data_IF_955222465431
#
_entry.id   IF_955222465431
#
_cell.length_a   1.000
_cell.length_b   1.000
_cell.length_c   1.000
_cell.angle_alpha   90.00
_cell.angle_beta   90.00
_cell.angle_gamma   90.00
#
_symmetry.space_group_name_H-M   'P 1'
#
loop_
_entity.id
_entity.type
_entity.pdbx_description
1 polymer ?
#
# COMPACT_ATOMS: atom_id res chain seq x y z
N UNK A 1 -33.52 -2.46 -18.49
CA UNK A 1 -33.73 -3.72 -18.64
C UNK A 1 -31.89 -4.21 -19.08
N UNK A 2 -31.62 -5.36 -18.06
CA UNK A 2 -30.37 -5.91 -18.05
C UNK A 2 -30.22 -6.26 -19.48
N UNK A 3 -29.39 -6.07 -20.41
CA UNK A 3 -28.90 -6.18 -21.89
C UNK A 3 -29.20 -8.49 -21.93
N UNK A 4 -30.04 -8.67 -22.51
CA UNK A 4 -29.68 -10.06 -22.78
C UNK A 4 -28.50 -10.43 -23.60
N UNK A 5 -27.26 -10.71 -22.34
CA UNK A 5 -26.24 -11.11 -22.80
C UNK A 5 -26.51 -12.05 -23.62
N UNK A 6 -26.14 -12.43 -25.11
CA UNK A 6 -26.37 -13.31 -26.06
C UNK A 6 -24.99 -15.04 -25.66
N UNK A 7 -25.51 -15.51 -25.25
CA UNK A 7 -24.26 -16.70 -24.76
C UNK A 7 -23.16 -17.16 -25.39
N UNK A 8 -22.09 -16.30 -24.85
CA UNK A 8 -20.32 -16.79 -25.43
C UNK A 8 -20.37 -18.01 -25.92
N UNK A 9 -20.85 -18.82 -26.93
CA UNK A 9 -20.20 -19.90 -27.36
C UNK A 9 -18.96 -19.97 -27.68
N UNK A 10 -17.83 -20.42 -26.49
CA UNK A 10 -16.52 -20.77 -26.46
C UNK A 10 -16.26 -22.50 -26.62
N UNK A 11 -15.83 -22.25 -27.94
CA UNK A 11 -15.22 -23.74 -28.10
C UNK A 11 -13.70 -24.28 -27.85
N UNK A 12 -13.50 -25.68 -26.60
CA UNK A 12 -12.38 -25.44 -25.96
C UNK A 12 -12.06 -26.69 -26.83
N UNK A 13 -10.57 -26.67 -26.94
CA UNK A 13 -10.19 -27.98 -28.12
C UNK A 13 -9.28 -28.73 -26.32
N UNK A 14 -10.14 -29.87 -26.59
CA UNK A 14 -9.63 -30.93 -25.32
C UNK A 14 -8.71 -32.40 -25.76
N UNK A 15 -7.99 -32.79 -24.76
CA UNK A 15 -7.38 -34.07 -25.37
C UNK A 15 -8.59 -34.60 -25.17
N UNK A 16 -8.59 -36.21 -26.01
CA UNK A 16 -9.25 -37.04 -25.59
C UNK A 16 -9.48 -37.78 -24.62
N UNK A 17 -8.62 -37.85 -23.67
CA UNK A 17 -8.21 -38.86 -22.61
C UNK A 17 -8.99 -37.82 -21.44
N UNK A 18 -8.95 -36.44 -21.31
CA UNK A 18 -9.72 -35.48 -20.43
C UNK A 18 -10.64 -35.49 -20.91
N UNK A 19 -11.15 -35.49 -22.34
CA UNK A 19 -12.72 -35.77 -22.70
C UNK A 19 -13.57 -36.77 -21.87
N UNK A 20 -12.62 -37.45 -22.26
CA UNK A 20 -13.70 -39.17 -21.20
C UNK A 20 -13.31 -38.73 -20.48
N UNK A 21 -12.49 -38.26 -19.76
CA UNK A 21 -12.67 -38.27 -17.81
C UNK A 21 -13.91 -37.68 -17.39
N UNK A 22 -13.81 -36.61 -18.13
CA UNK A 22 -14.71 -35.59 -17.89
C UNK A 22 -16.29 -35.59 -18.61
N UNK A 23 -16.43 -36.44 -18.97
CA UNK A 23 -17.55 -37.34 -19.11
C UNK A 23 -18.42 -38.08 -18.82
N UNK A 24 -17.43 -39.02 -17.96
CA UNK A 24 -17.30 -40.06 -16.89
C UNK A 24 -17.86 -39.52 -15.63
N UNK A 25 -16.91 -38.47 -15.09
CA UNK A 25 -17.79 -37.48 -14.14
C UNK A 25 -19.01 -36.89 -14.28
N UNK A 26 -19.27 -36.24 -15.66
CA UNK A 26 -20.54 -35.49 -15.26
C UNK A 26 -21.68 -36.70 -15.19
N UNK A 27 -21.50 -37.33 -16.16
CA UNK A 27 -22.46 -38.90 -15.86
C UNK A 27 -22.63 -39.17 -14.28
N UNK A 28 -21.67 -39.30 -13.61
CA UNK A 28 -21.08 -39.89 -12.19
C UNK A 28 -22.23 -38.70 -11.64
N UNK A 29 -22.05 -37.87 -11.86
CA UNK A 29 -22.81 -36.11 -11.08
C UNK A 29 -24.21 -36.09 -11.36
N UNK A 30 -24.61 -36.78 -12.53
CA UNK A 30 -25.76 -36.68 -13.46
C UNK A 30 -26.06 -35.24 -13.63
N UNK A 31 -24.88 -34.35 -14.44
CA UNK A 31 -24.61 -33.10 -15.27
C UNK A 31 -24.16 -34.01 -16.89
N UNK A 32 -24.51 -32.25 -17.14
CA UNK A 32 -23.96 -32.37 -18.61
C UNK A 32 -22.36 -32.04 -18.39
N UNK A 33 -21.80 -32.28 -19.62
CA UNK A 33 -20.55 -32.32 -19.91
C UNK A 33 -20.18 -30.73 -19.58
N UNK A 34 -20.47 -29.92 -20.50
CA UNK A 34 -20.37 -28.16 -20.06
C UNK A 34 -21.15 -27.78 -18.04
N UNK A 35 -21.82 -28.01 -17.60
CA UNK A 35 -21.85 -28.39 -16.65
C UNK A 35 -21.13 -28.34 -15.27
N UNK A 36 -20.35 -29.93 -15.77
CA UNK A 36 -19.55 -30.19 -14.76
C UNK A 36 -17.96 -29.19 -15.30
N UNK A 37 -17.86 -28.98 -16.34
CA UNK A 37 -16.73 -27.96 -16.95
C UNK A 37 -16.51 -27.02 -16.05
N UNK A 38 -18.47 -26.46 -16.39
CA UNK A 38 -18.46 -24.81 -15.30
C UNK A 38 -18.64 -25.18 -13.77
N UNK A 39 -18.79 -26.14 -13.21
CA UNK A 39 -18.45 -26.32 -11.98
C UNK A 39 -16.78 -26.57 -11.30
N UNK A 40 -15.96 -26.63 -12.12
CA UNK A 40 -14.67 -26.86 -12.11
C UNK A 40 -13.67 -25.74 -12.08
N UNK A 41 -14.58 -25.04 -13.30
CA UNK A 41 -14.17 -23.68 -13.82
C UNK A 41 -14.36 -22.52 -12.23
N UNK A 42 -15.13 -22.80 -11.73
CA UNK A 42 -16.06 -21.90 -10.71
C UNK A 42 -15.52 -22.37 -9.28
N UNK A 43 -15.28 -23.26 -9.19
CA UNK A 43 -15.03 -23.55 -8.11
C UNK A 43 -12.71 -24.49 -7.77
N UNK A 44 -12.80 -23.39 -9.12
CA UNK A 44 -10.67 -23.88 -9.18
C UNK A 44 -10.31 -22.92 -7.84
N UNK A 45 -9.89 -24.00 -6.94
CA UNK A 45 -9.62 -23.12 -5.73
C UNK A 45 -8.03 -22.38 -5.92
N UNK A 46 -7.37 -22.47 -6.68
CA UNK A 46 -6.43 -21.58 -7.17
C UNK A 46 -7.06 -20.24 -7.66
N UNK A 47 -8.55 -19.91 -7.64
CA UNK A 47 -8.78 -18.61 -7.61
C UNK A 47 -8.90 -17.88 -6.31
N UNK A 48 -9.67 -18.41 -5.82
CA UNK A 48 -10.26 -18.03 -4.73
C UNK A 48 -9.03 -17.93 -3.43
N UNK A 49 -7.89 -18.91 -3.67
CA UNK A 49 -6.51 -18.60 -2.72
C UNK A 49 -5.92 -17.23 -3.10
N UNK A 50 -5.86 -17.02 -4.68
CA UNK A 50 -5.29 -15.93 -5.37
C UNK A 50 -6.01 -14.71 -4.72
N UNK A 51 -7.33 -14.92 -4.91
CA UNK A 51 -7.70 -13.56 -4.34
C UNK A 51 -7.76 -13.05 -2.80
N UNK A 52 -7.86 -14.65 -1.98
CA UNK A 52 -7.74 -14.19 -0.79
C UNK A 52 -6.11 -13.45 -0.67
N UNK A 53 -5.30 -14.05 -0.99
CA UNK A 53 -3.64 -13.71 -0.97
C UNK A 53 -3.63 -12.00 -1.58
N UNK A 54 -4.62 -12.04 -2.78
CA UNK A 54 -4.08 -10.42 -2.74
C UNK A 54 -5.20 -9.80 -1.88
N UNK A 55 -6.12 -9.74 -1.34
CA UNK A 55 -6.82 -9.31 -0.27
C UNK A 55 -6.08 -9.16 0.84
N UNK A 56 -5.09 -9.98 1.92
CA UNK A 56 -3.45 -9.99 2.19
C UNK A 56 -2.89 -9.23 2.00
N UNK A 57 -2.56 -8.86 1.18
CA UNK A 57 -1.42 -8.16 0.26
C UNK A 57 -1.71 -6.35 0.44
N UNK A 58 -3.01 -6.46 0.27
CA UNK A 58 -3.83 -4.94 -0.26
C UNK A 58 -4.35 -4.66 1.39
N UNK A 59 -4.39 -5.16 2.15
CA UNK A 59 -4.45 -4.89 3.45
C UNK A 59 -3.14 -4.41 4.56
N UNK A 60 -1.84 -5.19 4.30
CA UNK A 60 -0.86 -5.21 4.94
C UNK A 60 -0.34 -4.01 3.93
N UNK A 61 -0.32 -3.48 2.33
CA UNK A 61 -0.27 -2.38 2.03
C UNK A 61 -0.86 -1.98 2.29
N UNK A 62 -2.11 -1.41 3.05
CA UNK A 62 -2.84 -0.10 3.44
C UNK A 62 -2.23 0.00 5.00
N UNK A 63 -2.04 -0.84 6.00
CA UNK A 63 -1.50 -0.48 6.91
C UNK A 63 -0.28 -0.27 7.17
N UNK A 64 0.63 -0.85 6.13
CA UNK A 64 1.98 0.01 5.91
C UNK A 64 2.12 1.50 5.74
N UNK A 65 1.40 2.00 4.63
CA UNK A 65 1.34 2.94 4.43
C UNK A 65 0.67 3.85 5.58
N UNK A 66 -0.53 3.52 6.24
CA UNK A 66 -0.99 4.14 7.60
C UNK A 66 0.24 3.95 8.62
N UNK A 67 0.97 3.33 8.80
CA UNK A 67 2.19 3.18 9.94
C UNK A 67 2.94 4.37 9.14
N UNK A 68 3.21 4.57 8.04
CA UNK A 68 4.53 5.07 7.61
C UNK A 68 3.66 6.72 7.40
N UNK A 69 2.77 6.82 7.02
CA UNK A 69 1.95 8.32 7.61
C UNK A 69 2.37 8.83 9.12
N UNK A 70 1.95 7.83 10.26
CA UNK A 70 1.91 7.99 11.49
C UNK A 70 3.56 8.22 12.32
N UNK A 71 4.28 7.82 11.51
CA UNK A 71 5.67 7.85 11.92
C UNK A 71 6.34 9.25 10.88
N UNK A 72 6.24 9.54 9.83
CA UNK A 72 5.94 10.99 9.42
C UNK A 72 5.72 11.58 9.92
N UNK A 73 4.40 11.90 10.86
CA UNK A 73 3.47 12.92 11.42
C UNK A 73 4.39 13.29 12.76
N UNK A 74 4.94 12.07 13.62
CA UNK A 74 5.51 11.73 14.80
C UNK A 74 7.09 12.85 14.80
N UNK A 75 7.89 12.31 13.11
CA UNK A 75 8.96 12.92 12.94
C UNK A 75 9.25 14.03 12.68
N UNK A 76 7.85 15.08 12.67
CA UNK A 76 7.34 16.36 12.24
C UNK A 76 7.07 17.15 13.38
N UNK A 77 6.04 16.17 14.37
CA UNK A 77 5.74 16.79 15.82
C UNK A 77 7.44 17.41 16.54
N UNK A 78 8.20 16.30 16.38
CA UNK A 78 9.83 16.28 16.79
C UNK A 78 10.41 17.50 16.38
N UNK A 79 10.97 17.69 15.01
CA UNK A 79 11.04 18.81 14.54
C UNK A 79 10.66 20.17 14.88
N UNK A 80 9.24 20.53 14.63
CA UNK A 80 8.15 21.74 15.37
C UNK A 80 9.07 21.58 16.62
N UNK A 81 8.83 20.73 17.54
CA UNK A 81 9.19 21.03 19.30
C UNK A 81 10.74 21.33 19.03
N UNK A 82 11.86 20.73 17.87
CA UNK A 82 13.37 21.48 18.38
C UNK A 82 13.56 22.43 17.59
N UNK A 83 12.43 23.15 16.58
CA UNK A 83 12.47 24.74 16.21
C UNK A 83 12.29 25.71 17.06
N UNK A 84 11.00 25.31 18.22
CA UNK A 84 10.83 25.96 19.11
C UNK A 84 11.91 26.03 20.24
N UNK A 85 12.64 25.09 20.82
CA UNK A 85 13.86 25.09 21.57
C UNK A 85 14.78 25.80 20.87
N UNK A 86 15.64 25.57 19.36
CA UNK A 86 15.99 26.58 18.86
C UNK A 86 16.16 28.28 18.72
N UNK A 87 14.60 28.16 18.60
CA UNK A 87 14.36 29.78 18.69
C UNK A 87 14.66 30.21 20.06
N UNK A 88 14.20 29.85 21.08
CA UNK A 88 14.33 29.81 22.19
C UNK A 88 15.96 30.45 22.73
N UNK A 89 16.42 29.23 22.17
CA UNK A 89 18.16 29.32 22.42
C UNK A 89 18.69 30.67 21.47
N UNK A 90 18.05 30.95 19.91
CA UNK A 90 18.77 32.03 19.24
C UNK A 90 18.33 33.56 20.00
N UNK A 91 17.09 33.29 20.62
CA UNK A 91 16.64 34.67 21.33
C UNK A 91 17.75 35.12 22.55
N UNK A 92 17.96 33.72 23.39
CA UNK A 92 18.84 34.03 24.60
C UNK A 92 19.96 34.39 24.02
N UNK A 93 20.59 33.57 22.64
CA UNK A 93 22.14 34.41 22.38
C UNK A 93 22.38 35.51 21.61
N UNK A 94 20.96 36.72 21.69
CA UNK A 94 20.91 37.67 21.18
C UNK A 94 21.85 38.76 22.23
N UNK A 95 21.97 38.15 23.52
CA UNK A 95 22.85 38.75 24.61
C UNK A 95 23.83 38.68 25.12
N UNK A 96 24.82 37.73 23.75
CA UNK A 96 25.72 37.49 23.89
C UNK A 96 26.67 38.58 22.76
N UNK A 97 28.12 38.75 23.72
CA UNK A 97 29.08 40.07 23.13
C UNK A 97 29.63 39.20 21.40
N UNK A 98 29.04 39.82 20.32
CA UNK A 98 29.33 39.51 19.31
C UNK A 98 31.65 39.31 18.72
N UNK A 99 31.44 38.28 18.41
CA UNK A 99 32.83 37.89 17.51
C UNK A 99 33.40 36.72 19.14
N UNK A 100 32.20 36.43 19.88
CA UNK A 100 32.54 35.32 20.91
C UNK A 100 32.26 33.87 19.75
N UNK A 101 32.80 32.50 20.75
CA UNK A 101 32.75 31.07 19.98
C UNK A 101 30.57 30.84 19.86
N UNK A 102 30.00 31.93 21.08
CA UNK A 102 28.82 31.71 21.07
C UNK A 102 27.95 32.48 20.21
N UNK A 103 28.56 33.62 19.64
CA UNK A 103 28.27 33.86 18.74
C UNK A 103 28.09 33.30 16.89
N UNK A 104 29.51 32.37 16.96
CA UNK A 104 29.45 31.23 16.06
C UNK A 104 28.54 30.45 16.06
N UNK A 105 28.23 30.24 17.32
CA UNK A 105 27.02 28.78 17.23
C UNK A 105 25.65 29.50 17.03
N UNK A 106 25.40 30.83 17.44
CA UNK A 106 24.03 31.21 16.95
C UNK A 106 23.63 31.22 15.53
N UNK A 107 24.77 31.22 15.07
CA UNK A 107 24.63 31.21 13.24
C UNK A 107 24.53 30.09 13.16
N UNK A 108 25.20 28.75 13.44
CA UNK A 108 24.46 27.06 13.73
C UNK A 108 23.37 27.37 13.59
N UNK A 109 22.74 27.75 14.83
CA UNK A 109 21.54 27.20 15.64
C UNK A 109 20.60 28.45 14.60
N UNK A 110 20.51 29.47 14.00
CA UNK A 110 19.99 30.28 12.84
C UNK A 110 19.98 29.44 11.66
N UNK A 111 21.05 28.93 10.61
CA UNK A 111 20.77 27.70 9.87
C UNK A 111 20.38 26.30 10.12
N UNK A 112 19.87 25.63 11.38
CA UNK A 112 19.17 24.78 11.19
C UNK A 112 18.04 24.46 11.49
N UNK A 113 17.54 26.37 11.93
CA UNK A 113 16.06 27.06 11.75
C UNK A 113 15.86 26.70 10.36
N UNK A 114 16.72 27.12 9.54
CA UNK A 114 15.94 27.47 8.49
C UNK A 114 16.35 25.91 7.05
N UNK A 115 16.95 25.13 7.62
CA UNK A 115 16.84 23.76 6.78
C UNK A 115 16.00 23.21 7.72
N UNK A 116 15.01 23.43 8.75
CA UNK A 116 13.64 22.53 9.01
C UNK A 116 12.60 23.42 8.54
N UNK A 117 12.78 25.17 8.55
CA UNK A 117 11.81 25.72 7.56
C UNK A 117 12.05 25.05 6.00
N UNK A 118 13.24 24.84 5.60
CA UNK A 118 12.97 24.52 4.24
C UNK A 118 12.71 22.73 4.37
N UNK A 119 12.84 22.08 5.16
CA UNK A 119 12.14 20.78 5.10
C UNK A 119 10.55 20.81 5.11
N UNK A 120 9.96 21.83 6.28
CA UNK A 120 8.91 21.84 6.56
C UNK A 120 7.71 21.87 5.25
N UNK A 121 8.49 22.47 4.18
CA UNK A 121 7.83 23.03 2.50
C UNK A 121 7.88 22.34 1.62
N UNK A 122 8.51 21.12 1.81
CA UNK A 122 8.26 19.83 1.11
C UNK A 122 7.49 19.07 2.29
N UNK A 123 6.50 19.07 3.09
CA UNK A 123 5.64 18.25 3.91
C UNK A 123 4.30 18.66 2.88
#
# INVERSE_FOLDING_TARGET
>A
MPQDLEPIKTSVRIPPALHAELERAAEAAGLTLNAEMLVRLQNNPRSDTVARLLGEIERRDVMAVDGLRKQLDAVWTVLDRADDVLQEVAFAMTRVKQGSEAAALKREVEFARELIATARAHR
#
